data_IF_220944623021
#
_entry.id   IF_220944623021
#
_cell.length_a   1.000
_cell.length_b   1.000
_cell.length_c   1.000
_cell.angle_alpha   90.00
_cell.angle_beta   90.00
_cell.angle_gamma   90.00
#
_symmetry.space_group_name_H-M   'P 1'
#
loop_
_entity.id
_entity.type
_entity.pdbx_description
1 polymer ?
#
# COMPACT_ATOMS: atom_id res chain seq x y z
N UNK A 1 26.12 5.95 -26.72
CA UNK A 1 24.90 5.32 -26.24
C UNK A 1 24.49 5.66 -24.61
N UNK A 2 23.41 5.94 -24.56
CA UNK A 2 22.40 6.87 -23.30
C UNK A 2 22.81 5.63 -22.71
N UNK A 3 23.55 6.40 -21.50
CA UNK A 3 23.91 6.31 -19.81
C UNK A 3 22.70 5.88 -19.60
N UNK A 4 22.01 4.86 -18.77
CA UNK A 4 20.78 4.66 -17.91
C UNK A 4 21.36 4.94 -16.29
N UNK A 5 21.24 6.56 -15.89
CA UNK A 5 21.43 7.11 -14.81
C UNK A 5 20.10 6.47 -14.46
N UNK A 6 20.43 5.15 -13.39
CA UNK A 6 19.39 4.93 -12.39
C UNK A 6 19.41 6.21 -11.39
N UNK A 7 18.24 6.82 -11.00
CA UNK A 7 17.73 7.13 -10.05
C UNK A 7 18.28 7.25 -8.99
N UNK A 8 19.22 8.04 -8.23
CA UNK A 8 19.84 7.69 -6.87
C UNK A 8 18.94 7.55 -5.92
N UNK A 9 19.43 6.54 -5.04
CA UNK A 9 19.00 5.94 -3.97
C UNK A 9 18.90 7.06 -2.71
N UNK A 10 17.65 7.87 -2.69
CA UNK A 10 17.40 8.89 -1.09
C UNK A 10 18.27 8.24 0.10
N UNK A 11 18.58 9.28 0.74
CA UNK A 11 19.33 9.13 1.61
C UNK A 11 18.49 8.57 2.71
N UNK A 12 17.28 9.02 2.89
CA UNK A 12 16.53 8.89 3.78
C UNK A 12 15.55 7.54 3.54
N UNK A 13 14.31 6.97 4.82
CA UNK A 13 13.73 6.21 4.58
C UNK A 13 12.63 6.14 3.27
N UNK A 14 12.21 5.38 2.24
CA UNK A 14 11.37 5.77 1.33
C UNK A 14 10.30 5.74 2.13
N UNK A 15 9.61 4.73 3.40
CA UNK A 15 8.27 4.92 3.69
C UNK A 15 8.69 5.05 5.16
N UNK A 16 7.80 5.96 5.59
CA UNK A 16 7.18 6.30 7.23
C UNK A 16 7.47 5.26 7.97
N UNK A 17 7.77 5.63 9.14
CA UNK A 17 7.93 4.38 10.17
C UNK A 17 6.71 3.27 10.35
N UNK A 18 5.74 4.54 10.69
CA UNK A 18 4.13 3.33 10.97
C UNK A 18 3.68 2.78 10.33
N UNK A 19 3.99 3.38 8.60
CA UNK A 19 3.43 2.63 7.51
C UNK A 19 4.22 1.33 7.61
N UNK A 20 5.60 1.10 7.71
CA UNK A 20 6.74 -0.06 8.28
C UNK A 20 5.72 -1.27 8.82
N UNK A 21 5.24 -0.60 10.04
CA UNK A 21 5.09 -1.49 11.13
C UNK A 21 3.58 -1.99 10.87
N UNK A 22 2.92 -1.21 10.11
CA UNK A 22 1.68 -1.50 9.55
C UNK A 22 1.27 -2.96 8.94
N UNK A 23 2.65 -2.55 7.41
CA UNK A 23 3.00 -3.62 6.69
C UNK A 23 3.62 -5.41 7.78
N UNK A 24 4.23 -4.73 8.51
CA UNK A 24 4.29 -6.39 9.23
C UNK A 24 3.33 -6.49 9.86
N UNK A 25 2.39 -5.36 10.84
CA UNK A 25 1.82 -6.10 12.01
C UNK A 25 0.90 -6.65 10.68
N UNK A 26 0.45 -6.14 9.62
CA UNK A 26 -0.39 -6.91 8.39
C UNK A 26 -0.53 -8.41 8.42
N UNK A 27 1.09 -8.16 7.68
CA UNK A 27 1.83 -9.56 7.44
C UNK A 27 1.15 -10.82 8.52
N UNK A 28 1.59 -10.60 9.33
CA UNK A 28 1.40 -11.45 10.76
C UNK A 28 0.20 -11.39 10.78
N UNK A 29 -0.50 -10.88 10.97
CA UNK A 29 -2.27 -10.84 11.25
C UNK A 29 -2.94 -11.85 10.09
N UNK A 30 -2.57 -10.99 9.27
CA UNK A 30 -3.01 -11.99 7.99
C UNK A 30 -2.69 -13.49 7.83
N UNK A 31 -1.26 -13.21 8.05
CA UNK A 31 -0.83 -14.89 8.31
C UNK A 31 -1.33 -15.96 8.74
N UNK A 32 -1.82 -15.47 10.44
CA UNK A 32 -2.70 -16.27 11.38
C UNK A 32 -4.19 -16.30 10.81
N UNK A 33 -4.74 -15.18 10.14
CA UNK A 33 -6.15 -15.61 9.79
C UNK A 33 -6.07 -16.51 8.39
N UNK A 34 -5.24 -16.39 7.56
CA UNK A 34 -5.23 -17.39 6.59
C UNK A 34 -5.04 -19.06 7.19
N UNK A 35 -4.11 -19.04 8.31
CA UNK A 35 -3.84 -20.45 8.65
C UNK A 35 -5.12 -20.58 9.44
N UNK A 36 -5.91 -19.75 10.29
CA UNK A 36 -7.10 -19.64 10.96
C UNK A 36 -8.03 -20.70 9.83
N UNK A 37 -8.02 -19.99 8.68
CA UNK A 37 -9.44 -20.21 7.50
C UNK A 37 -9.49 -21.30 6.80
N UNK A 38 -7.58 -21.14 6.57
CA UNK A 38 -7.26 -22.52 5.11
C UNK A 38 -7.24 -24.21 6.26
N UNK A 39 -6.88 -24.17 7.33
CA UNK A 39 -6.62 -25.18 8.20
C UNK A 39 -7.90 -25.86 9.00
N UNK A 40 -9.17 -25.42 8.84
CA UNK A 40 -10.54 -25.34 9.42
C UNK A 40 -10.63 -26.87 8.78
N UNK A 41 -11.31 -27.42 8.96
CA UNK A 41 -11.57 -27.79 10.85
C UNK A 41 -10.59 -27.48 12.00
N UNK A 42 -9.42 -27.93 11.74
CA UNK A 42 -8.57 -27.58 12.98
C UNK A 42 -7.99 -27.09 13.88
N UNK A 43 -8.27 -25.76 13.15
CA UNK A 43 -8.40 -24.32 13.70
C UNK A 43 -9.57 -24.12 14.49
N UNK A 44 -11.32 -24.60 14.31
CA UNK A 44 -12.29 -24.37 14.80
C UNK A 44 -12.44 -24.95 16.26
N UNK A 45 -13.35 -24.61 16.76
CA UNK A 45 -13.73 -25.29 17.83
C UNK A 45 -13.80 -27.43 17.95
N UNK A 46 -13.15 -28.12 18.74
CA UNK A 46 -13.47 -29.47 18.88
C UNK A 46 -11.79 -29.66 17.82
N UNK A 47 -11.51 -28.93 17.54
CA UNK A 47 -10.00 -28.94 16.46
C UNK A 47 -8.58 -28.89 17.47
N UNK A 48 -7.72 -29.62 16.98
CA UNK A 48 -6.44 -29.25 18.07
C UNK A 48 -5.98 -28.26 18.16
N UNK A 49 -5.99 -27.14 17.25
CA UNK A 49 -5.35 -25.92 17.05
C UNK A 49 -6.40 -24.97 17.79
N UNK A 50 -7.63 -25.44 18.55
CA UNK A 50 -8.68 -24.43 18.85
C UNK A 50 -7.63 -23.35 20.21
N UNK A 51 -7.26 -24.14 20.63
CA UNK A 51 -6.65 -23.44 21.81
C UNK A 51 -5.59 -21.71 21.48
N UNK A 52 -4.92 -22.07 20.44
CA UNK A 52 -4.04 -21.34 19.78
C UNK A 52 -4.92 -20.14 19.34
N UNK A 53 -6.07 -20.63 18.70
CA UNK A 53 -7.00 -19.27 18.09
C UNK A 53 -7.86 -18.98 18.87
N UNK A 54 -8.08 -19.05 20.19
CA UNK A 54 -8.82 -18.68 20.81
C UNK A 54 -9.33 -16.92 20.93
N UNK A 55 -8.49 -15.82 20.54
CA UNK A 55 -9.09 -14.87 19.51
C UNK A 55 -9.78 -15.33 18.30
N UNK A 56 -9.64 -15.70 17.49
CA UNK A 56 -10.42 -15.95 16.23
C UNK A 56 -12.00 -16.65 16.71
N UNK A 57 -11.69 -17.74 17.86
CA UNK A 57 -12.89 -18.21 18.11
C UNK A 57 -14.02 -17.33 18.86
N UNK A 58 -13.78 -16.00 19.72
CA UNK A 58 -14.37 -14.90 20.14
C UNK A 58 -14.96 -14.83 19.20
N UNK A 59 -13.83 -13.88 17.55
CA UNK A 59 -14.54 -13.73 16.36
C UNK A 59 -15.65 -14.33 16.10
N UNK A 60 -15.43 -15.87 15.87
CA UNK A 60 -16.40 -16.63 15.27
C UNK A 60 -17.65 -17.21 15.59
N UNK A 61 -18.15 -16.59 17.07
CA UNK A 61 -18.83 -17.02 17.84
C UNK A 61 -19.92 -15.79 17.30
N UNK A 62 -19.75 -14.41 16.89
CA UNK A 62 -20.55 -13.42 16.15
C UNK A 62 -20.60 -13.92 14.65
N UNK A 63 -19.19 -13.80 14.04
CA UNK A 63 -19.27 -14.17 12.58
C UNK A 63 -19.51 -15.64 12.16
N UNK A 64 -20.68 -16.08 11.94
CA UNK A 64 -20.66 -17.63 11.07
C UNK A 64 -20.20 -17.81 10.12
N UNK A 65 -19.46 -17.11 9.34
CA UNK A 65 -18.53 -17.06 7.91
C UNK A 65 -17.05 -17.97 8.42
N UNK A 66 -16.88 -17.08 10.19
CA UNK A 66 -15.64 -18.19 10.49
C UNK A 66 -15.64 -19.13 11.48
N UNK A 67 -17.25 -19.37 11.71
CA UNK A 67 -17.39 -20.37 12.25
C UNK A 67 -17.33 -21.83 11.89
N UNK A 68 -17.94 -21.62 10.23
CA UNK A 68 -17.98 -22.57 9.36
C UNK A 68 -17.31 -22.97 8.33
N UNK A 69 -16.33 -24.83 8.96
CA UNK A 69 -15.63 -24.83 8.02
C UNK A 69 -15.67 -24.49 6.44
N UNK A 70 -17.00 -24.82 6.26
CA UNK A 70 -17.16 -25.03 4.41
C UNK A 70 -17.51 -23.65 3.89
N UNK A 71 -17.57 -22.48 4.44
CA UNK A 71 -18.01 -21.60 4.04
C UNK A 71 -16.54 -20.58 2.88
N UNK A 72 -17.48 -20.81 1.60
CA UNK A 72 -16.29 -19.89 0.11
C UNK A 72 -15.99 -18.92 -0.02
N UNK A 73 -16.48 -17.53 0.80
CA UNK A 73 -16.42 -16.46 1.11
C UNK A 73 -15.20 -16.49 1.87
N UNK A 74 -15.23 -17.01 2.99
CA UNK A 74 -13.77 -17.01 4.11
C UNK A 74 -13.01 -17.72 3.65
N UNK A 75 -12.95 -18.76 2.81
CA UNK A 75 -12.10 -19.62 1.84
C UNK A 75 -11.88 -18.74 0.90
N UNK A 76 -12.37 -18.02 0.09
CA UNK A 76 -12.08 -17.02 -1.23
C UNK A 76 -11.29 -15.98 -0.64
N UNK A 77 -11.87 -15.16 0.12
CA UNK A 77 -10.61 -14.45 1.23
C UNK A 77 -9.22 -14.66 1.70
N UNK A 78 -9.43 -15.80 2.06
CA UNK A 78 -8.08 -16.55 2.52
C UNK A 78 -7.12 -16.74 1.79
N UNK A 79 -7.36 -16.66 0.53
CA UNK A 79 -6.81 -17.07 -0.44
C UNK A 79 -6.51 -15.75 -1.17
N UNK A 80 -6.74 -14.53 -1.28
CA UNK A 80 -6.65 -13.17 -1.39
C UNK A 80 -5.69 -13.14 -0.48
N UNK A 81 -5.97 -13.07 0.35
CA UNK A 81 -4.88 -12.74 1.50
C UNK A 81 -3.85 -13.55 1.19
N UNK A 82 -3.31 -14.24 0.86
CA UNK A 82 -1.96 -14.84 0.84
C UNK A 82 -1.16 -14.35 -0.51
N UNK A 83 -2.05 -13.22 -1.26
CA UNK A 83 -1.28 -12.55 -2.13
C UNK A 83 -0.71 -11.26 -1.24
N UNK A 84 -1.86 -10.69 -0.29
CA UNK A 84 -1.75 -9.72 0.30
C UNK A 84 -0.32 -9.51 1.25
N UNK A 85 -0.46 -10.88 2.05
CA UNK A 85 0.81 -11.35 3.00
C UNK A 85 2.17 -10.76 1.77
N UNK A 86 2.27 -11.63 0.98
CA UNK A 86 3.45 -11.68 -0.05
C UNK A 86 3.53 -10.40 -0.26
N UNK A 87 2.78 -9.43 -0.68
CA UNK A 87 3.02 -8.37 -1.26
C UNK A 87 3.53 -7.76 0.01
N UNK A 88 3.01 -7.30 1.23
CA UNK A 88 3.63 -6.68 2.05
C UNK A 88 5.19 -7.15 2.87
N UNK A 89 5.60 -8.77 2.58
CA UNK A 89 6.45 -9.08 2.90
C UNK A 89 7.86 -8.78 1.58
N UNK A 90 7.49 -8.57 0.36
CA UNK A 90 7.74 -7.98 -0.67
C UNK A 90 7.95 -6.37 -0.81
N UNK A 91 6.95 -5.61 -0.11
CA UNK A 91 7.45 -4.25 0.67
C UNK A 91 8.45 -3.89 1.51
N UNK A 92 8.13 -4.91 2.26
CA UNK A 92 8.92 -4.78 3.93
C UNK A 92 10.83 -4.96 3.27
N UNK A 93 11.00 -6.31 2.36
CA UNK A 93 11.95 -6.43 1.21
C UNK A 93 12.42 -5.16 1.17
N UNK A 94 11.93 -4.63 -0.24
CA UNK A 94 11.96 -3.34 -0.98
C UNK A 94 12.07 -1.85 -0.09
N UNK A 95 11.34 -2.06 1.25
CA UNK A 95 11.63 -0.68 2.18
C UNK A 95 13.28 -0.86 2.36
N UNK A 96 13.88 -2.39 3.10
CA UNK A 96 14.89 -2.39 3.50
C UNK A 96 16.22 -1.83 2.60
N UNK A 97 16.02 -2.32 1.54
CA UNK A 97 17.36 -2.22 0.07
C UNK A 97 16.67 -1.05 -0.86
N UNK A 98 16.13 -0.11 -0.18
CA UNK A 98 15.77 1.20 -0.60
C UNK A 98 15.45 1.49 -1.81
N UNK A 99 14.67 0.24 -2.51
CA UNK A 99 14.09 0.46 -3.62
C UNK A 99 13.26 1.18 -3.97
N UNK A 100 13.29 1.93 -5.50
CA UNK A 100 12.07 3.05 -6.10
C UNK A 100 10.84 2.24 -6.53
N UNK A 101 10.89 1.16 -5.72
CA UNK A 101 9.35 0.50 -6.43
C UNK A 101 8.71 0.00 -4.91
N UNK A 102 9.63 0.28 -4.20
CA UNK A 102 8.91 0.34 -2.58
C UNK A 102 7.29 1.19 -2.26
N UNK A 103 7.16 2.44 -2.52
CA UNK A 103 6.19 3.13 -2.50
C UNK A 103 5.01 2.55 -3.21
N UNK A 104 5.04 2.43 -4.66
CA UNK A 104 4.28 1.66 -5.64
C UNK A 104 3.84 0.22 -4.82
N UNK A 105 4.47 -0.41 -4.62
CA UNK A 105 4.60 -2.07 -3.68
C UNK A 105 3.77 -1.60 -2.83
N UNK A 106 4.03 -1.46 -1.88
CA UNK A 106 2.92 -0.52 -0.59
C UNK A 106 1.79 0.49 -0.92
N UNK A 107 1.60 0.93 -1.86
CA UNK A 107 0.04 1.63 -2.25
C UNK A 107 -0.56 0.21 -2.69
N UNK A 108 -0.16 -0.23 -3.57
CA UNK A 108 -0.87 -1.80 -4.15
C UNK A 108 -1.68 -2.58 -3.16
N UNK A 109 -0.33 -3.04 -2.35
CA UNK A 109 -0.59 -4.04 -0.87
C UNK A 109 -1.85 -2.72 -0.26
N UNK A 110 -1.70 -1.99 0.14
CA UNK A 110 -2.89 -1.65 0.95
C UNK A 110 -4.03 -1.21 0.09
N UNK A 111 -3.98 -0.91 -1.27
CA UNK A 111 -5.60 -1.20 -2.01
C UNK A 111 -5.65 -2.32 -1.70
N UNK A 112 -5.06 -3.57 -2.07
CA UNK A 112 -5.59 -5.27 -2.15
C UNK A 112 -6.15 -5.21 -0.58
N UNK A 113 -5.30 -4.86 0.41
CA UNK A 113 -5.92 -5.14 1.91
C UNK A 113 -7.97 -4.07 2.13
N UNK A 114 -7.51 -3.40 1.92
CA UNK A 114 -8.55 -2.46 1.84
C UNK A 114 -10.04 -2.68 1.02
N UNK A 115 -9.55 -3.00 -0.35
CA UNK A 115 -10.34 -4.01 -1.07
C UNK A 115 -11.36 -5.20 -0.66
N UNK A 116 -10.06 -6.03 -0.41
CA UNK A 116 -10.83 -7.22 0.31
C UNK A 116 -11.93 -7.13 1.41
N UNK A 117 -11.37 -5.92 2.08
CA UNK A 117 -12.12 -6.06 3.36
C UNK A 117 -13.31 -5.16 3.39
N UNK A 118 -13.33 -4.35 1.95
CA UNK A 118 -14.52 -3.51 1.98
C UNK A 118 -15.41 -4.47 1.32
N UNK A 119 -15.36 -5.40 0.37
CA UNK A 119 -16.16 -5.98 -0.44
C UNK A 119 -16.47 -7.04 0.97
N UNK A 120 -15.39 -7.70 2.23
CA UNK A 120 -16.17 -8.60 3.00
C UNK A 120 -17.45 -7.75 4.13
N UNK A 121 -17.12 -6.55 4.27
CA UNK A 121 -18.24 -5.70 4.80
C UNK A 121 -19.26 -5.75 4.34
N UNK A 122 -19.03 -5.11 2.99
CA UNK A 122 -20.10 -4.69 2.38
C UNK A 122 -21.87 -5.92 2.01
N UNK A 123 -20.87 -7.78 2.02
CA UNK A 123 -21.64 -8.47 2.38
C UNK A 123 -22.63 -8.60 2.96
N UNK A 124 -22.55 -7.81 4.28
CA UNK A 124 -23.32 -7.85 5.65
C UNK A 124 -24.12 -6.52 5.55
N UNK A 125 -23.94 -5.67 4.28
CA UNK A 125 -25.27 -4.69 4.32
C UNK A 125 -26.15 -5.20 3.48
N UNK A 126 -27.65 -5.42 3.95
CA UNK A 126 -28.88 -5.31 3.07
C UNK A 126 -28.87 -6.58 2.20
N UNK A 127 -28.97 -7.91 3.10
CA UNK A 127 -28.56 -8.97 2.55
C UNK A 127 -29.82 -9.36 1.86
N UNK A 128 -30.41 -10.06 0.87
CA UNK A 128 -31.34 -10.37 0.36
C UNK A 128 -32.15 -11.50 0.84
N UNK A 129 -33.63 -11.08 0.77
CA UNK A 129 -34.50 -12.07 1.51
C UNK A 129 -34.15 -12.95 1.24
N UNK A 130 -34.23 -14.24 1.66
CA UNK A 130 -33.79 -16.12 1.75
C UNK A 130 -32.50 -15.93 2.03
N UNK A 131 -31.55 -15.10 2.23
CA UNK A 131 -30.64 -15.25 2.66
C UNK A 131 -29.88 -15.61 4.07
N UNK A 132 -29.45 -16.81 4.45
CA UNK A 132 -29.37 -17.31 5.97
C UNK A 132 -28.25 -15.97 6.64
N UNK A 133 -29.20 -15.78 7.99
CA UNK A 133 -27.66 -14.62 8.54
C UNK A 133 -26.27 -15.07 8.73
N UNK A 134 -25.64 -14.05 8.62
CA UNK A 134 -24.22 -14.39 8.88
C UNK A 134 -23.53 -14.38 10.11
N UNK A 135 -24.57 -13.53 10.90
CA UNK A 135 -24.36 -13.38 12.47
C UNK A 135 -24.65 -14.40 13.18
N UNK A 136 -24.12 -14.59 14.20
CA UNK A 136 -24.92 -16.17 15.03
C UNK A 136 -26.09 -15.57 16.04
N UNK A 137 -26.92 -16.65 15.96
CA UNK A 137 -28.28 -16.47 17.03
C UNK A 137 -27.86 -15.81 18.08
N UNK A 138 -28.39 -14.85 18.88
CA UNK A 138 -28.31 -14.80 19.79
C UNK A 138 -27.11 -13.38 20.33
N UNK A 139 -26.27 -13.63 19.06
CA UNK A 139 -24.98 -12.25 19.13
C UNK A 139 -25.99 -10.82 19.80
N UNK A 140 -25.04 -9.92 20.74
CA UNK A 140 -25.84 -8.51 20.83
C UNK A 140 -25.75 -7.38 19.80
N UNK A 141 -26.16 -6.69 19.85
CA UNK A 141 -25.86 -5.44 18.61
C UNK A 141 -24.26 -4.98 19.01
N UNK A 142 -23.93 -4.81 20.58
CA UNK A 142 -22.51 -4.28 21.08
C UNK A 142 -21.35 -5.43 20.88
N UNK A 143 -21.62 -6.92 20.47
CA UNK A 143 -21.13 -8.00 19.99
C UNK A 143 -20.86 -7.47 18.26
N UNK A 144 -21.58 -6.90 18.06
CA UNK A 144 -21.83 -7.43 15.93
C UNK A 144 -20.86 -5.61 16.15
N UNK A 145 -21.20 -4.69 16.72
CA UNK A 145 -20.10 -3.49 16.36
C UNK A 145 -19.32 -3.28 16.91
N UNK A 146 -18.78 -4.07 18.06
CA UNK A 146 -17.18 -3.80 18.55
C UNK A 146 -16.26 -4.93 17.39
N UNK A 147 -17.14 -6.40 17.93
CA UNK A 147 -16.04 -7.74 17.19
C UNK A 147 -16.40 -7.54 15.77
N UNK A 148 -17.14 -6.51 15.05
CA UNK A 148 -17.23 -7.12 13.77
C UNK A 148 -16.72 -5.83 13.09
N UNK A 149 -17.72 -4.42 13.12
CA UNK A 149 -18.01 -3.48 12.25
C UNK A 149 -16.68 -2.64 12.77
N UNK A 150 -16.34 -2.73 14.27
CA UNK A 150 -15.15 -1.64 14.60
C UNK A 150 -13.62 -2.32 14.39
N UNK A 151 -13.39 -3.97 14.57
CA UNK A 151 -12.42 -4.72 14.21
C UNK A 151 -12.15 -4.58 12.60
N UNK A 152 -12.87 -4.87 11.56
CA UNK A 152 -13.09 -4.87 10.26
C UNK A 152 -13.01 -3.52 9.70
N UNK A 153 -13.08 -2.36 10.68
CA UNK A 153 -13.27 -0.90 10.47
C UNK A 153 -11.92 -0.89 10.39
N UNK A 154 -11.23 -1.07 11.01
CA UNK A 154 -9.86 -0.85 11.12
C UNK A 154 -8.64 -1.18 10.26
N UNK A 155 -9.23 -2.16 9.39
CA UNK A 155 -8.63 -2.72 8.22
C UNK A 155 -9.37 -2.41 7.24
N UNK A 156 -10.39 -1.37 7.12
CA UNK A 156 -9.95 -0.78 6.21
C UNK A 156 -9.77 1.05 6.42
N UNK A 157 -9.88 1.15 7.54
CA UNK A 157 -9.38 2.72 7.78
C UNK A 157 -8.23 3.01 7.66
N UNK A 158 -6.99 2.03 8.10
CA UNK A 158 -6.09 2.26 8.09
C UNK A 158 -5.22 2.20 6.88
N UNK A 159 -5.22 0.82 6.22
CA UNK A 159 -4.73 0.96 4.64
C UNK A 159 -5.15 2.47 3.58
N UNK A 160 -6.91 2.68 3.93
CA UNK A 160 -6.63 4.01 3.34
C UNK A 160 -6.50 4.94 3.99
N UNK A 161 -6.20 5.66 5.11
CA UNK A 161 -4.85 6.58 5.21
C UNK A 161 -3.44 5.72 5.02
N UNK A 162 -3.24 4.72 4.45
CA UNK A 162 -1.72 5.00 3.60
C UNK A 162 -1.99 5.08 2.00
N UNK A 163 -3.13 4.30 1.72
CA UNK A 163 -3.02 5.22 0.58
C UNK A 163 -3.08 6.48 0.11
N UNK A 164 -3.89 7.07 0.93
CA UNK A 164 -4.46 8.65 0.44
C UNK A 164 -2.84 9.30 0.46
N UNK A 165 -2.00 8.68 1.63
CA UNK A 165 -0.98 9.44 1.77
C UNK A 165 0.20 9.23 0.88
N UNK A 166 0.32 8.15 0.39
CA UNK A 166 1.10 7.46 -0.50
C UNK A 166 1.16 7.98 -1.87
N UNK A 167 -0.68 8.43 -2.22
CA UNK A 167 -1.29 8.87 -3.94
C UNK A 167 -0.79 9.79 -4.23
N UNK A 168 -0.48 10.92 -3.41
CA UNK A 168 0.59 12.46 -3.61
C UNK A 168 1.82 12.41 -3.67
N UNK A 169 2.31 11.04 -3.17
CA UNK A 169 3.38 10.82 -3.47
C UNK A 169 3.82 9.45 -5.36
N UNK A 170 2.88 9.05 -5.83
CA UNK A 170 2.90 8.97 -7.16
C UNK A 170 2.41 9.95 -7.69
N UNK A 171 1.71 10.69 -7.56
CA UNK A 171 1.08 11.49 -8.59
C UNK A 171 1.82 12.71 -8.92
N UNK A 172 2.71 13.42 -8.19
CA UNK A 172 4.18 14.57 -8.49
C UNK A 172 4.37 14.34 -10.28
N UNK A 173 3.95 15.41 -10.95
CA UNK A 173 4.85 15.71 -12.04
C UNK A 173 5.95 15.69 -12.14
N UNK A 174 6.66 15.72 -11.35
CA UNK A 174 8.74 15.27 -10.98
C UNK A 174 8.51 13.62 -11.61
N UNK A 175 7.42 12.80 -11.70
CA UNK A 175 7.99 11.17 -12.18
C UNK A 175 7.52 10.72 -13.35
N UNK A 176 6.87 12.52 -14.01
CA UNK A 176 5.90 11.81 -15.40
C UNK A 176 6.99 12.79 -16.40
N UNK A 177 7.22 14.60 -15.91
CA UNK A 177 8.05 15.29 -16.69
C UNK A 177 9.61 15.60 -16.91
N UNK A 178 10.27 14.87 -16.09
CA UNK A 178 11.70 15.86 -15.69
C UNK A 178 12.36 15.00 -14.72
N UNK A 179 13.68 14.43 -15.78
CA UNK A 179 14.90 13.74 -15.28
C UNK A 179 15.93 14.55 -14.61
N UNK A 180 14.95 15.76 -13.49
CA UNK A 180 15.88 16.32 -12.36
C UNK A 180 15.30 16.35 -11.30
N UNK A 181 15.73 15.92 -9.77
CA UNK A 181 15.17 16.00 -8.93
C UNK A 181 15.05 17.12 -7.94
N UNK A 182 13.62 17.65 -7.53
CA UNK A 182 13.48 18.69 -6.75
C UNK A 182 12.40 18.24 -5.45
N UNK A 183 12.81 17.49 -4.57
CA UNK A 183 11.40 17.00 -3.59
C UNK A 183 11.35 18.68 -2.91
N UNK A 184 10.34 19.32 -2.79
CA UNK A 184 9.99 20.18 -2.20
C UNK A 184 11.17 21.22 -0.82
N UNK A 185 12.42 21.85 -1.04
CA UNK A 185 12.62 22.18 -0.15
C UNK A 185 12.04 23.28 0.44
N UNK A 186 11.67 23.24 1.75
CA UNK A 186 11.48 23.72 3.10
C UNK A 186 12.25 25.82 2.88
N UNK A 187 11.40 26.02 2.14
CA UNK A 187 11.59 28.19 2.34
C UNK A 187 12.65 28.32 3.23
N UNK A 188 13.75 28.71 2.31
CA UNK A 188 15.38 28.84 2.47
C UNK A 188 15.51 29.67 1.22
N UNK A 189 15.69 30.93 1.37
CA UNK A 189 16.04 32.16 -0.05
C UNK A 189 16.74 31.12 -0.99
N UNK A 190 15.78 31.27 -2.27
CA UNK A 190 16.37 30.40 -3.42
C UNK A 190 16.18 31.94 -4.38
N UNK A 191 17.07 32.74 -4.28
CA UNK A 191 17.85 33.50 -5.28
C UNK A 191 19.21 33.76 -6.06
N UNK A 192 20.11 32.97 -5.19
CA UNK A 192 21.28 32.85 -5.47
C UNK A 192 21.80 31.93 -6.63
N UNK A 193 20.21 30.78 -6.76
CA UNK A 193 21.32 29.12 -7.76
C UNK A 193 20.88 29.75 -8.91
N UNK A 194 19.51 30.65 -9.72
CA UNK A 194 18.69 30.39 -10.62
C UNK A 194 19.49 31.28 -11.79
N UNK A 195 20.37 32.72 -10.81
CA UNK A 195 21.06 33.72 -11.85
C UNK A 195 22.53 32.84 -12.63
N UNK A 196 23.13 32.70 -11.87
CA UNK A 196 24.31 31.43 -12.79
C UNK A 196 24.09 31.00 -13.60
N UNK A 197 23.13 29.93 -13.34
CA UNK A 197 22.63 28.71 -14.67
C UNK A 197 22.16 29.88 -15.59
N UNK A 198 21.08 30.59 -15.68
CA UNK A 198 20.68 31.51 -17.25
C UNK A 198 21.41 32.31 -17.10
N UNK A 199 22.66 32.81 -16.65
CA UNK A 199 23.41 33.57 -17.57
C UNK A 199 25.11 32.97 -18.24
N UNK A 200 25.15 31.96 -17.42
CA UNK A 200 26.18 30.81 -18.50
C UNK A 200 25.71 30.18 -19.65
N UNK A 201 24.38 30.29 -19.70
CA UNK A 201 23.32 29.28 -20.42
C UNK A 201 23.00 30.58 -21.95
N UNK A 202 22.76 31.56 -21.49
CA UNK A 202 22.67 32.92 -22.42
C UNK A 202 24.15 32.77 -23.16
N UNK A 203 25.47 33.31 -22.36
CA UNK A 203 26.84 33.10 -22.79
C UNK A 203 26.95 32.41 -23.62
N UNK A 204 26.84 31.07 -23.92
CA UNK A 204 27.43 29.72 -24.52
C UNK A 204 26.43 29.58 -25.85
N UNK A 205 25.31 30.43 -25.81
CA UNK A 205 24.36 30.81 -26.82
C UNK A 205 24.72 31.65 -28.05
N UNK A 206 25.17 32.63 -27.29
CA UNK A 206 25.87 33.89 -27.65
C UNK A 206 27.00 33.91 -28.69
N UNK A 207 27.74 32.47 -27.94
CA UNK A 207 29.38 32.72 -28.75
C UNK A 207 29.14 31.65 -30.14
N UNK A 208 28.12 30.51 -29.66
CA UNK A 208 27.98 29.32 -30.80
C UNK A 208 27.22 30.02 -32.39
N UNK A 209 26.30 31.11 -32.33
CA UNK A 209 25.89 32.03 -32.97
C UNK A 209 27.05 32.70 -33.38
N UNK A 210 27.53 33.35 -33.33
CA UNK A 210 28.76 34.52 -33.41
C UNK A 210 29.74 33.39 -34.25
N UNK A 211 30.42 32.42 -33.61
CA UNK A 211 30.71 31.38 -34.43
C UNK A 211 30.62 30.80 -36.14
N UNK A 212 28.87 30.49 -36.31
CA UNK A 212 28.79 29.80 -37.31
C UNK A 212 27.89 31.45 -38.15
N UNK A 213 27.71 32.41 -37.67
CA UNK A 213 27.84 33.53 -38.80
C UNK A 213 29.47 34.18 -39.42
N UNK A 214 30.77 33.46 -38.36
CA UNK A 214 32.06 34.12 -39.28
C UNK A 214 32.36 33.29 -40.06
N UNK A 215 31.75 31.97 -40.08
CA UNK A 215 32.60 31.01 -41.04
C UNK A 215 31.32 31.01 -42.28
N UNK A 216 29.97 31.53 -42.59
CA UNK A 216 29.06 31.51 -43.82
C UNK A 216 29.97 32.93 -44.56
N UNK A 217 30.93 33.74 -44.10
CA UNK A 217 31.32 34.66 -44.62
C UNK A 217 33.04 34.60 -45.04
N UNK A 218 33.33 33.26 -44.94
CA UNK A 218 34.25 32.62 -45.44
C UNK A 218 34.61 31.53 -46.49
N UNK A 219 33.53 31.66 -47.01
CA UNK A 219 32.87 30.63 -48.14
C UNK A 219 32.22 31.11 -49.62
N UNK A 220 32.60 32.69 -49.90
CA UNK A 220 32.00 32.95 -50.97
C UNK A 220 33.24 33.69 -51.67
#
# INVERSE_FOLDING_TARGET
MCENKLLAIPKDRVLPRWIQYWNVISAILCTLDVIYTMLRPYTNRGGFLEYIYAPWQLYSDVDLRYATSNDLVTMATGRLMTIEILMCFICIYLDRVRSRHTVLTCFTANVLIFWKTLLYMVLYIRQPEGTPSYFAEGTTFWQILFVFWVADGIWCVIPFIVILQLWNRLAIVETIANGSPNFPIKNGNVNYLIVDSVESANNNADEEVTKNQTNSFKNV
#
